data_IF_195282936476
#
_entry.id   IF_195282936476
#
_cell.length_a   1.000
_cell.length_b   1.000
_cell.length_c   1.000
_cell.angle_alpha   90.00
_cell.angle_beta   90.00
_cell.angle_gamma   90.00
#
_symmetry.space_group_name_H-M   'P 1'
#
loop_
_entity.id
_entity.type
_entity.pdbx_description
1 polymer ?
#
# COMPACT_ATOMS: atom_id res chain seq x y z
N UNK A 1 -9.19 31.13 -6.95
CA UNK A 1 -9.93 29.39 -7.20
C UNK A 1 -8.73 28.33 -6.23
N UNK A 2 -9.84 27.58 -5.52
CA UNK A 2 -9.38 26.87 -4.93
C UNK A 2 -8.11 25.50 -5.76
N UNK A 3 -6.73 25.69 -5.97
CA UNK A 3 -5.99 24.78 -6.32
C UNK A 3 -6.20 22.74 -6.02
N UNK A 4 -6.64 22.90 -4.96
CA UNK A 4 -6.93 21.81 -4.56
C UNK A 4 -8.50 21.19 -4.82
N UNK A 5 -8.93 21.95 -5.56
CA UNK A 5 -10.42 21.72 -5.63
C UNK A 5 -10.70 20.44 -6.62
N UNK A 6 -9.81 20.24 -7.80
CA UNK A 6 -9.67 19.22 -8.78
C UNK A 6 -9.21 17.79 -7.61
N UNK A 7 -7.65 17.92 -6.84
CA UNK A 7 -8.13 16.86 -6.41
C UNK A 7 -8.75 16.30 -4.76
N UNK A 8 -9.90 17.08 -4.57
CA UNK A 8 -10.56 16.92 -3.32
C UNK A 8 -12.18 16.40 -4.10
N UNK A 9 -12.10 16.46 -5.31
CA UNK A 9 -13.38 15.93 -6.03
C UNK A 9 -13.85 14.31 -5.52
N UNK A 10 -13.10 13.38 -5.35
CA UNK A 10 -13.36 12.19 -4.69
C UNK A 10 -13.31 12.41 -3.24
N UNK A 11 -13.13 13.24 -2.66
CA UNK A 11 -13.48 13.45 -0.97
C UNK A 11 -14.89 14.03 -0.84
N UNK A 12 -15.71 14.16 -1.73
CA UNK A 12 -17.18 14.78 -2.00
C UNK A 12 -17.71 13.56 -2.72
N UNK A 13 -17.45 12.31 -2.59
CA UNK A 13 -18.39 11.30 -3.18
C UNK A 13 -19.19 10.88 -1.56
N UNK A 14 -20.04 9.68 -1.79
CA UNK A 14 -20.62 9.28 -0.61
C UNK A 14 -19.27 8.33 -0.64
N UNK A 15 -19.78 7.44 0.22
CA UNK A 15 -19.11 6.48 0.78
C UNK A 15 -18.57 5.36 -0.22
N UNK A 16 -19.83 4.81 -0.50
CA UNK A 16 -20.04 3.79 -1.26
C UNK A 16 -19.41 3.90 -2.86
N UNK A 17 -19.40 5.44 -3.36
CA UNK A 17 -18.73 5.51 -4.75
C UNK A 17 -17.40 6.20 -4.05
N UNK A 18 -17.37 6.17 -3.02
CA UNK A 18 -16.08 6.44 -2.91
C UNK A 18 -15.12 4.96 -2.47
N UNK A 19 -15.68 3.97 -2.23
CA UNK A 19 -15.15 3.15 -2.00
C UNK A 19 -14.65 2.74 -3.31
N UNK A 20 -16.01 2.37 -4.47
CA UNK A 20 -15.89 1.76 -5.15
C UNK A 20 -14.68 2.50 -6.67
N UNK A 21 -14.83 3.79 -6.67
CA UNK A 21 -13.57 4.18 -7.45
C UNK A 21 -12.18 3.71 -6.77
N UNK A 22 -12.25 4.23 -5.04
CA UNK A 22 -10.44 3.43 -4.85
C UNK A 22 -10.42 2.48 -5.10
N UNK A 23 -11.01 1.46 -4.73
CA UNK A 23 -10.94 0.20 -5.22
C UNK A 23 -10.83 -0.28 -6.40
N UNK A 24 -10.85 0.49 -8.01
CA UNK A 24 -11.25 0.33 -8.88
C UNK A 24 -9.89 -0.15 -9.45
N UNK A 25 -8.81 0.26 -9.33
CA UNK A 25 -7.30 0.48 -10.03
C UNK A 25 -6.47 -0.30 -8.96
N UNK A 26 -6.53 -1.06 -7.86
CA UNK A 26 -5.90 -1.79 -7.16
C UNK A 26 -4.84 -3.18 -7.36
N UNK A 27 -3.18 -3.04 -7.97
CA UNK A 27 -2.51 -3.53 -8.25
C UNK A 27 -2.19 -5.04 -7.33
N UNK A 28 -1.69 -5.92 -8.15
CA UNK A 28 -1.62 -6.91 -7.61
C UNK A 28 -0.66 -6.62 -6.14
N UNK A 29 -0.49 -7.85 -5.20
CA UNK A 29 0.46 -7.17 -4.14
C UNK A 29 1.78 -7.86 -4.39
N UNK A 30 2.84 -7.45 -4.54
CA UNK A 30 4.03 -7.69 -4.39
C UNK A 30 4.42 -8.94 -3.35
N UNK A 31 5.83 -9.25 -4.47
CA UNK A 31 6.31 -10.83 -3.61
C UNK A 31 6.40 -11.32 -2.46
N UNK A 32 6.55 -10.40 -1.54
CA UNK A 32 6.67 -10.72 -0.21
C UNK A 32 5.90 -9.70 0.46
N UNK A 33 4.58 -9.35 0.38
CA UNK A 33 3.80 -8.67 0.90
C UNK A 33 3.14 -9.45 2.29
N UNK A 34 3.18 -10.46 2.35
CA UNK A 34 2.42 -11.55 3.07
C UNK A 34 3.73 -11.69 3.96
N UNK A 35 4.94 -12.13 4.09
CA UNK A 35 6.27 -11.99 4.70
C UNK A 35 6.12 -10.97 5.86
N UNK A 36 6.81 -9.64 4.77
CA UNK A 36 6.59 -8.47 5.53
C UNK A 36 5.35 -8.27 6.41
N UNK A 37 4.22 -8.36 6.57
CA UNK A 37 3.31 -8.97 7.23
C UNK A 37 3.12 -9.21 8.46
N UNK A 38 3.47 -10.54 8.78
CA UNK A 38 3.93 -11.46 9.20
C UNK A 38 5.53 -11.14 10.17
N UNK A 39 6.19 -10.27 9.89
CA UNK A 39 6.95 -10.22 10.67
C UNK A 39 6.92 -8.87 11.46
N UNK A 40 6.12 -7.78 10.96
CA UNK A 40 5.36 -6.69 11.41
C UNK A 40 4.45 -7.04 12.62
N UNK A 41 4.14 -7.81 12.89
CA UNK A 41 2.68 -8.44 13.83
C UNK A 41 3.63 -9.62 14.44
N UNK A 42 5.10 -9.59 14.33
CA UNK A 42 6.00 -10.25 15.38
C UNK A 42 4.91 -11.89 15.33
N UNK A 43 4.72 -12.22 14.32
CA UNK A 43 4.43 -14.18 13.92
C UNK A 43 5.15 -14.76 12.99
N UNK A 44 6.22 -14.08 12.65
CA UNK A 44 7.55 -14.43 11.70
C UNK A 44 9.00 -13.31 12.50
N UNK A 45 9.88 -14.20 12.94
CA UNK A 45 11.24 -13.64 12.98
C UNK A 45 12.12 -14.05 11.65
N UNK A 46 12.95 -12.55 11.22
CA UNK A 46 14.00 -12.68 9.99
C UNK A 46 15.00 -12.69 10.77
N UNK A 47 16.08 -12.66 10.09
CA UNK A 47 17.72 -13.06 9.89
C UNK A 47 18.12 -11.65 9.88
N UNK A 48 18.90 -11.03 10.68
CA UNK A 48 19.21 -9.65 10.66
C UNK A 48 19.89 -9.31 9.13
N UNK A 49 20.61 -10.45 8.82
CA UNK A 49 21.65 -10.43 7.51
C UNK A 49 20.16 -10.40 5.62
N UNK A 50 18.70 -10.97 6.52
CA UNK A 50 17.77 -10.57 5.27
C UNK A 50 16.82 -9.29 5.35
N UNK A 51 17.32 -8.80 6.87
CA UNK A 51 16.21 -7.67 6.85
C UNK A 51 16.28 -6.85 5.88
N UNK A 52 17.43 -5.70 5.44
CA UNK A 52 17.29 -5.29 4.47
C UNK A 52 17.09 -5.54 3.20
N UNK A 53 17.37 -6.58 2.31
CA UNK A 53 16.69 -7.09 1.15
C UNK A 53 15.01 -7.60 1.68
N UNK A 54 14.47 -7.88 2.79
CA UNK A 54 13.10 -8.15 2.83
C UNK A 54 12.32 -6.72 2.71
N UNK A 55 12.64 -5.36 3.26
CA UNK A 55 12.49 -4.46 3.46
C UNK A 55 12.78 -3.53 1.89
N UNK A 56 14.16 -3.46 1.58
CA UNK A 56 14.16 -2.90 0.34
C UNK A 56 14.48 -3.51 -0.97
N UNK A 57 13.90 -5.02 -0.94
CA UNK A 57 13.35 -5.68 -2.45
C UNK A 57 11.88 -5.84 -3.07
N UNK A 58 11.87 -6.62 -3.61
CA UNK A 58 10.74 -6.35 -4.41
C UNK A 58 9.47 -5.86 -3.43
N UNK A 59 9.53 -5.71 -2.78
CA UNK A 59 8.60 -5.03 -1.75
C UNK A 59 8.13 -3.77 -1.77
N UNK A 60 8.84 -2.56 -3.11
CA UNK A 60 8.65 -1.28 -2.63
C UNK A 60 7.40 -1.28 -3.24
N UNK A 61 6.62 -0.80 -1.92
CA UNK A 61 5.42 -1.06 -2.76
C UNK A 61 4.79 1.27 -2.32
N UNK A 62 5.91 1.67 -2.81
CA UNK A 62 6.09 3.00 -3.31
C UNK A 62 6.61 3.47 -4.06
N UNK A 63 7.76 2.65 -4.82
CA UNK A 63 8.18 2.53 -6.00
C UNK A 63 7.28 2.50 -7.46
N UNK A 64 6.87 3.02 -7.57
CA UNK A 64 6.55 4.31 -8.54
C UNK A 64 5.14 5.08 -8.24
#
# INVERSE_FOLDING_TARGET
RDPLAHRRRDLRRDREAFVEELASDVPDHPPNFERVKRTNVGQESVPADELAELELGPNNCAAE
#
